data_IF_105147807362
#
_entry.id   IF_105147807362
#
_cell.length_a   1.000
_cell.length_b   1.000
_cell.length_c   1.000
_cell.angle_alpha   90.00
_cell.angle_beta   90.00
_cell.angle_gamma   90.00
#
_symmetry.space_group_name_H-M   'P 1'
#
loop_
_entity.id
_entity.type
_entity.pdbx_description
1 polymer ?
#
# COMPACT_ATOMS: atom_id res chain seq x y z
N UNK A 1 -19.72 -40.99 -8.76
CA UNK A 1 -18.40 -40.79 -8.53
C UNK A 1 -17.67 -39.69 -8.37
N UNK A 2 -16.67 -38.72 -7.77
CA UNK A 2 -16.16 -37.39 -7.57
C UNK A 2 -15.08 -37.99 -8.78
N UNK A 3 -14.88 -36.58 -9.51
CA UNK A 3 -13.68 -36.74 -10.80
C UNK A 3 -12.36 -36.88 -10.57
N UNK A 4 -11.43 -37.43 -11.91
CA UNK A 4 -10.17 -37.06 -11.82
C UNK A 4 -9.44 -35.90 -12.43
N UNK A 5 -9.10 -35.18 -11.13
CA UNK A 5 -8.29 -34.13 -11.38
C UNK A 5 -6.66 -34.48 -12.13
N UNK A 6 -7.01 -33.62 -13.67
CA UNK A 6 -5.96 -33.30 -14.36
C UNK A 6 -4.67 -33.39 -13.93
N UNK A 7 -4.25 -33.25 -12.83
CA UNK A 7 -3.34 -32.35 -12.84
C UNK A 7 -1.86 -33.05 -11.76
N UNK A 8 -2.62 -34.38 -11.37
CA UNK A 8 -1.29 -35.42 -11.18
C UNK A 8 -0.82 -36.11 -12.07
N UNK A 9 -1.72 -36.12 -13.29
CA UNK A 9 -1.55 -37.40 -14.26
C UNK A 9 0.19 -36.59 -14.93
N UNK A 10 -0.16 -35.36 -14.99
CA UNK A 10 1.29 -34.35 -15.69
C UNK A 10 2.45 -34.14 -14.92
N UNK A 11 2.20 -34.17 -13.37
CA UNK A 11 2.97 -34.42 -12.84
C UNK A 11 4.05 -35.75 -12.70
N UNK A 12 3.28 -36.76 -12.60
CA UNK A 12 3.94 -38.19 -12.47
C UNK A 12 4.66 -38.26 -13.99
N UNK A 13 4.53 -37.61 -15.28
CA UNK A 13 4.95 -37.60 -15.93
C UNK A 13 6.29 -36.83 -15.98
N UNK A 14 6.39 -35.68 -15.51
CA UNK A 14 7.77 -34.96 -15.76
C UNK A 14 8.29 -35.84 -14.54
N UNK A 15 8.19 -36.34 -13.01
CA UNK A 15 8.63 -37.25 -12.24
C UNK A 15 9.77 -38.36 -12.87
N UNK A 16 8.61 -39.11 -14.21
CA UNK A 16 9.18 -40.37 -14.72
C UNK A 16 10.29 -39.83 -15.44
N UNK A 17 10.88 -38.73 -15.72
CA UNK A 17 12.12 -38.12 -16.91
C UNK A 17 12.68 -37.18 -16.12
N UNK A 18 12.77 -37.45 -14.50
CA UNK A 18 14.03 -36.95 -13.78
C UNK A 18 13.53 -35.23 -13.39
N UNK A 19 13.06 -34.91 -13.42
CA UNK A 19 12.50 -33.26 -13.22
C UNK A 19 12.09 -32.74 -12.05
N UNK A 20 12.89 -32.68 -10.93
CA UNK A 20 12.57 -32.47 -9.81
C UNK A 20 12.26 -31.03 -9.52
N UNK A 21 11.02 -30.28 -9.68
CA UNK A 21 10.48 -28.77 -9.66
C UNK A 21 10.57 -28.43 -8.22
N UNK A 22 11.92 -27.68 -8.04
CA UNK A 22 11.43 -27.39 -6.69
C UNK A 22 10.10 -26.70 -6.27
N UNK A 23 9.87 -26.70 -5.30
CA UNK A 23 8.76 -25.84 -4.22
C UNK A 23 8.70 -24.60 -4.74
N UNK A 24 8.55 -23.44 -5.18
CA UNK A 24 8.11 -22.55 -5.04
C UNK A 24 7.34 -21.57 -5.90
N UNK A 25 5.70 -21.35 -6.64
CA UNK A 25 5.01 -20.13 -6.60
C UNK A 25 3.83 -20.70 -6.45
N UNK A 26 2.81 -21.11 -5.54
CA UNK A 26 1.47 -21.20 -5.65
C UNK A 26 0.96 -19.70 -5.13
N UNK A 27 0.46 -19.08 -6.28
CA UNK A 27 0.32 -17.49 -5.72
C UNK A 27 -1.02 -17.76 -4.80
N UNK A 28 -1.37 -17.05 -3.79
CA UNK A 28 -2.04 -17.49 -2.53
C UNK A 28 -3.65 -16.65 -3.04
N UNK A 29 -4.69 -17.67 -2.89
CA UNK A 29 -5.91 -17.55 -3.72
C UNK A 29 -6.24 -15.92 -2.92
N UNK A 30 -5.65 -15.35 -2.36
CA UNK A 30 -5.85 -13.56 -1.84
C UNK A 30 -5.10 -12.93 -2.70
N UNK A 31 -3.97 -13.29 -3.81
CA UNK A 31 -3.24 -12.47 -4.43
C UNK A 31 -3.82 -12.81 -6.07
N UNK A 32 -4.84 -13.64 -6.07
CA UNK A 32 -5.62 -14.17 -7.52
C UNK A 32 -6.86 -13.19 -7.06
N UNK A 33 -7.35 -13.11 -5.82
CA UNK A 33 -8.97 -12.44 -6.02
C UNK A 33 -8.05 -11.02 -6.23
N UNK A 34 -7.51 -10.60 -5.27
CA UNK A 34 -6.84 -8.91 -5.40
C UNK A 34 -6.37 -8.83 -6.94
N UNK A 35 -5.92 -9.24 -7.64
CA UNK A 35 -5.82 -9.32 -9.22
C UNK A 35 -7.13 -8.99 -9.90
N UNK A 36 -8.39 -9.88 -9.66
CA UNK A 36 -9.50 -9.85 -10.01
C UNK A 36 -10.60 -8.19 -9.66
N UNK A 37 -9.83 -8.24 -8.43
CA UNK A 37 -11.08 -6.86 -8.09
C UNK A 37 -9.91 -5.40 -8.76
N UNK A 38 -8.59 -5.75 -8.99
CA UNK A 38 -7.64 -4.71 -9.94
C UNK A 38 -8.29 -4.03 -11.07
N UNK A 39 -8.64 -5.04 -11.78
CA UNK A 39 -8.74 -4.82 -13.17
C UNK A 39 -10.08 -3.86 -13.32
N UNK A 40 -11.39 -3.99 -12.72
CA UNK A 40 -12.18 -2.55 -12.74
C UNK A 40 -11.87 -1.37 -11.51
N UNK A 41 -10.63 -1.70 -11.14
CA UNK A 41 -10.39 0.24 -10.41
C UNK A 41 -9.79 0.97 -11.34
N UNK A 42 -10.10 2.39 -10.96
CA UNK A 42 -9.47 3.04 -11.67
C UNK A 42 -8.05 3.28 -11.20
N UNK A 43 -6.74 3.65 -11.99
CA UNK A 43 -5.72 3.46 -11.69
C UNK A 43 -5.02 4.28 -10.59
N UNK A 44 -5.50 5.41 -9.88
CA UNK A 44 -5.73 5.94 -8.86
C UNK A 44 -5.53 5.54 -7.74
N UNK A 45 -7.14 4.91 -7.63
CA UNK A 45 -7.50 3.55 -6.54
C UNK A 45 -6.36 3.11 -6.80
N UNK A 46 -5.74 1.80 -7.51
CA UNK A 46 -5.15 0.45 -7.68
C UNK A 46 -3.61 1.11 -6.94
N UNK A 47 -3.06 2.89 -7.51
CA UNK A 47 -2.02 2.92 -7.41
C UNK A 47 -2.02 3.04 -5.34
N UNK A 48 -2.63 3.77 -4.97
CA UNK A 48 -3.69 3.67 -3.75
C UNK A 48 -3.43 2.91 -2.68
N UNK A 49 -4.12 1.53 -3.20
CA UNK A 49 -4.29 0.18 -2.61
C UNK A 49 -2.87 -0.44 -2.58
N UNK A 50 -2.13 -0.48 -3.83
CA UNK A 50 -0.49 -1.06 -3.74
C UNK A 50 0.48 -0.22 -2.67
N UNK A 51 0.10 1.12 -2.30
CA UNK A 51 0.46 1.44 -1.53
C UNK A 51 0.62 1.59 -0.36
N UNK A 52 -0.87 0.92 -0.17
CA UNK A 52 -0.84 1.31 1.42
C UNK A 52 -0.64 -0.31 1.82
N UNK A 53 -1.05 -1.02 0.96
CA UNK A 53 -1.00 -2.42 1.25
C UNK A 53 -0.03 -3.32 2.15
N UNK A 54 -0.30 -3.73 3.53
CA UNK A 54 0.33 -3.78 4.68
C UNK A 54 1.32 -3.33 5.41
N UNK A 55 1.19 -1.84 5.44
CA UNK A 55 1.07 -0.71 5.99
C UNK A 55 -0.29 0.49 6.36
N UNK A 56 -1.52 -0.67 6.37
CA UNK A 56 -2.90 0.25 6.53
C UNK A 56 -2.81 0.70 7.82
N UNK A 57 -3.28 2.02 7.92
CA UNK A 57 -3.14 2.68 9.50
C UNK A 57 -2.08 2.43 10.46
N UNK A 58 -1.06 2.17 9.34
CA UNK A 58 0.63 2.69 10.08
C UNK A 58 1.11 4.10 9.61
N UNK A 59 0.66 4.87 10.46
CA UNK A 59 1.26 6.36 9.83
C UNK A 59 2.70 6.43 10.26
N UNK A 60 4.21 6.13 10.64
CA UNK A 60 4.89 5.64 10.02
C UNK A 60 5.12 5.07 8.90
N UNK A 61 4.68 3.79 8.70
CA UNK A 61 5.50 3.45 7.41
C UNK A 61 4.82 4.29 6.13
N UNK A 62 3.65 4.66 6.10
CA UNK A 62 3.01 5.37 5.36
C UNK A 62 4.03 6.89 4.96
N UNK A 63 3.65 7.53 5.93
CA UNK A 63 4.77 8.68 5.95
C UNK A 63 6.06 8.58 5.59
N UNK A 64 6.68 7.48 5.74
CA UNK A 64 8.05 7.25 5.75
C UNK A 64 8.23 6.58 4.26
N UNK A 65 7.23 6.70 3.24
CA UNK A 65 7.39 5.71 1.86
C UNK A 65 6.24 6.26 1.19
N UNK A 66 5.49 7.93 1.55
CA UNK A 66 5.06 8.52 0.83
C UNK A 66 5.88 9.18 -0.78
N UNK A 67 7.16 9.17 -0.89
CA UNK A 67 7.47 9.62 -1.98
C UNK A 67 7.21 8.26 -3.35
N UNK A 68 6.85 7.30 -2.59
CA UNK A 68 6.30 6.14 -3.75
C UNK A 68 4.70 6.41 -4.52
N UNK A 69 3.69 7.33 -4.07
CA UNK A 69 2.86 7.57 -3.96
C UNK A 69 2.46 8.90 -4.79
N UNK A 70 3.36 9.84 -4.14
CA UNK A 70 3.70 11.44 -4.93
C UNK A 70 3.95 11.53 -6.21
N UNK A 71 3.04 12.38 -6.33
CA UNK A 71 3.35 12.91 -8.13
C UNK A 71 4.97 13.38 -7.78
N UNK A 72 5.59 13.52 -9.64
CA UNK A 72 6.83 14.20 -9.47
C UNK A 72 6.66 15.74 -8.96
N UNK A 73 7.60 16.51 -8.30
CA UNK A 73 7.47 17.70 -7.65
C UNK A 73 6.55 18.26 -6.79
N UNK A 74 5.70 17.08 -6.26
CA UNK A 74 5.57 17.37 -4.87
C UNK A 74 6.09 18.05 -4.35
N UNK A 75 6.32 19.58 -4.43
CA UNK A 75 7.23 20.77 -3.67
C UNK A 75 7.10 20.41 -1.97
N UNK A 76 8.01 20.84 -1.71
CA UNK A 76 8.70 20.54 -0.40
C UNK A 76 7.92 19.22 0.73
N UNK A 77 8.05 18.66 -0.59
CA UNK A 77 8.45 16.94 0.50
C UNK A 77 9.70 16.88 0.75
N UNK A 78 10.05 16.17 1.74
CA UNK A 78 11.25 15.65 2.41
C UNK A 78 11.35 14.16 2.92
N UNK A 79 11.31 13.22 2.33
CA UNK A 79 11.28 11.42 2.98
C UNK A 79 11.60 11.75 4.28
N UNK A 80 11.04 11.46 5.52
CA UNK A 80 11.49 11.07 6.31
C UNK A 80 12.63 9.83 6.68
N UNK A 81 13.27 9.38 7.27
CA UNK A 81 14.34 8.65 7.53
C UNK A 81 13.15 7.76 8.37
N UNK A 82 13.24 6.45 9.10
CA UNK A 82 12.77 5.83 10.42
C UNK A 82 13.31 6.88 11.90
N UNK A 83 14.25 7.05 11.59
CA UNK A 83 14.57 7.55 12.68
C UNK A 83 14.08 9.09 12.87
N UNK A 84 13.38 9.51 11.85
CA UNK A 84 13.39 10.97 12.01
C UNK A 84 11.39 11.05 12.60
N UNK A 85 11.07 9.22 12.65
CA UNK A 85 9.43 9.06 12.82
C UNK A 85 9.10 8.16 14.54
N UNK A 86 10.16 8.45 15.09
CA UNK A 86 10.87 7.40 16.06
C UNK A 86 9.06 8.08 17.57
N UNK A 87 9.65 9.38 17.83
CA UNK A 87 8.48 10.26 18.72
C UNK A 87 6.98 10.32 18.01
N UNK A 88 6.12 10.69 19.40
CA UNK A 88 4.88 11.75 19.00
C UNK A 88 5.02 12.87 18.06
N UNK A 89 5.87 13.47 18.79
CA UNK A 89 6.09 15.11 17.98
C UNK A 89 6.27 14.80 16.40
N UNK A 90 7.55 13.52 16.54
CA UNK A 90 7.96 13.69 15.14
C UNK A 90 7.24 13.55 14.22
N UNK A 91 6.59 12.58 14.54
CA UNK A 91 5.27 11.55 13.71
C UNK A 91 4.22 12.77 13.38
N UNK A 92 3.96 13.81 14.44
CA UNK A 92 2.49 14.51 14.12
C UNK A 92 3.16 15.88 13.32
N UNK A 93 4.98 16.05 13.82
CA UNK A 93 5.16 17.19 12.70
C UNK A 93 5.19 16.68 11.13
N UNK A 94 5.68 15.40 10.51
CA UNK A 94 5.78 15.16 9.51
C UNK A 94 4.23 14.45 8.76
N UNK A 95 3.51 14.29 9.53
CA UNK A 95 2.13 13.97 9.38
C UNK A 95 1.09 15.71 8.70
N UNK A 96 1.57 16.65 9.62
CA UNK A 96 0.70 18.33 8.94
C UNK A 96 1.82 18.57 7.85
N UNK A 97 3.20 18.32 7.85
CA UNK A 97 4.07 18.75 6.65
C UNK A 97 3.12 17.97 5.53
N UNK A 98 3.12 16.45 5.33
CA UNK A 98 2.79 15.48 4.26
C UNK A 98 1.39 16.32 4.09
N UNK A 99 0.27 16.71 5.19
CA UNK A 99 -1.26 17.69 4.58
C UNK A 99 -1.04 18.55 4.13
N UNK A 100 -0.01 19.45 4.24
CA UNK A 100 0.35 20.65 3.74
C UNK A 100 0.43 20.74 1.85
N UNK A 101 0.77 19.73 1.70
CA UNK A 101 0.92 18.93 -0.07
C UNK A 101 -0.03 18.45 -0.63
N UNK A 102 -0.24 17.47 0.31
CA UNK A 102 -1.56 16.68 -0.28
C UNK A 102 -3.13 17.21 -0.07
N UNK A 103 -2.99 18.83 0.84
CA UNK A 103 -4.51 18.75 0.99
C UNK A 103 -4.87 19.31 -0.03
N UNK A 104 -6.74 18.54 -0.20
CA UNK A 104 -7.44 18.64 -1.08
C UNK A 104 -7.70 20.12 -1.70
N UNK A 105 -7.56 21.42 -0.87
CA UNK A 105 -8.17 22.73 -1.26
C UNK A 105 -7.20 23.21 -2.49
N UNK A 106 -5.51 22.59 -2.49
CA UNK A 106 -4.55 23.21 -2.84
C UNK A 106 -4.63 22.34 -4.15
N UNK A 107 -5.59 20.98 -4.81
CA UNK A 107 -4.88 20.40 -5.41
C UNK A 107 -6.47 20.92 -6.74
N UNK A 108 -7.22 20.94 -5.90
CA UNK A 108 -8.24 21.60 -6.39
C UNK A 108 -7.99 21.94 -8.06
N UNK A 109 -8.96 20.94 -9.18
CA UNK A 109 -8.55 21.44 -10.45
C UNK A 109 -7.28 21.12 -10.50
N UNK A 110 -6.81 20.62 -10.30
CA UNK A 110 -5.45 19.90 -10.70
C UNK A 110 -5.22 18.76 -11.05
N UNK A 111 -4.70 18.06 -12.15
CA UNK A 111 -4.67 16.70 -12.07
C UNK A 111 -4.19 15.61 -10.84
N UNK A 112 -3.52 15.82 -9.80
CA UNK A 112 -3.24 15.40 -8.43
C UNK A 112 -4.40 15.26 -8.13
N UNK A 113 -5.67 16.33 -7.98
CA UNK A 113 -6.80 15.99 -7.33
C UNK A 113 -7.40 15.09 -6.34
N UNK A 114 -7.78 14.26 -7.42
CA UNK A 114 -8.20 12.70 -7.07
C UNK A 114 -7.02 11.66 -6.08
N UNK A 115 -5.81 12.02 -6.88
CA UNK A 115 -4.25 10.93 -5.91
C UNK A 115 -4.38 11.85 -4.95
N UNK A 116 -4.35 13.18 -4.42
CA UNK A 116 -4.16 13.89 -2.99
C UNK A 116 -5.11 13.51 -2.11
N UNK A 117 -6.71 13.75 -2.55
CA UNK A 117 -7.93 13.22 -1.87
C UNK A 117 -7.87 11.67 -1.66
N UNK A 118 -7.54 11.10 -2.13
CA UNK A 118 -7.04 9.56 -1.73
C UNK A 118 -5.87 9.47 -0.69
N UNK A 119 -4.96 9.86 -0.70
CA UNK A 119 -3.86 9.57 -0.45
C UNK A 119 -4.02 10.53 1.10
N UNK A 120 -5.05 11.82 1.25
CA UNK A 120 -5.06 12.38 2.29
C UNK A 120 -6.20 11.35 3.31
N UNK A 121 -6.63 11.08 2.80
CA UNK A 121 -8.25 10.18 3.25
C UNK A 121 -7.35 9.02 4.06
N UNK A 122 -6.27 8.40 3.46
CA UNK A 122 -5.48 7.21 3.75
C UNK A 122 -4.31 8.02 5.31
N UNK A 123 -3.64 8.80 4.94
CA UNK A 123 -3.34 9.11 5.80
C UNK A 123 -4.09 9.76 6.71
N UNK A 124 -4.97 10.40 7.06
CA UNK A 124 -6.07 10.89 7.92
C UNK A 124 -7.02 9.33 9.30
N UNK A 125 -7.01 8.23 8.08
CA UNK A 125 -7.34 7.33 8.65
C UNK A 125 -5.69 6.52 9.58
N UNK A 126 -4.88 6.35 9.36
CA UNK A 126 -4.18 6.45 10.10
C UNK A 126 -3.57 6.90 11.08
N UNK A 127 -3.40 8.65 10.87
CA UNK A 127 -3.26 9.08 11.93
C UNK A 127 -4.56 9.12 13.54
N UNK A 128 -5.58 9.23 12.66
CA UNK A 128 -6.94 9.11 13.92
C UNK A 128 -6.65 7.51 14.80
N UNK A 129 -6.31 6.31 14.25
CA UNK A 129 -6.07 5.37 14.41
C UNK A 129 -5.27 5.25 15.62
N UNK A 130 -3.70 6.10 14.89
CA UNK A 130 -2.31 6.08 15.93
C UNK A 130 -3.35 6.89 17.06
N UNK A 131 -3.62 8.52 17.23
CA UNK A 131 -4.47 9.10 18.21
C UNK A 131 -5.26 8.45 19.37
N UNK A 132 -6.23 6.96 18.61
CA UNK A 132 -6.82 6.41 19.31
C UNK A 132 -6.10 5.20 19.85
N UNK A 133 -5.05 4.97 19.69
CA UNK A 133 -3.93 3.59 20.57
C UNK A 133 -3.22 4.40 21.58
N UNK A 134 -3.79 5.42 22.13
CA UNK A 134 -3.45 6.56 23.21
C UNK A 134 -1.47 6.97 22.68
N UNK A 135 -1.47 7.32 21.78
CA UNK A 135 -0.13 8.02 21.58
C UNK A 135 -0.17 9.50 21.49
N UNK A 136 -1.00 9.84 22.29
CA UNK A 136 -1.00 11.39 22.49
C UNK A 136 -0.01 12.00 22.89
N UNK A 137 0.88 12.89 22.51
CA UNK A 137 1.71 13.52 22.86
C UNK A 137 1.54 14.44 24.05
N UNK A 138 1.77 13.59 25.10
CA UNK A 138 1.82 14.41 26.66
C UNK A 138 2.88 14.70 26.57
#
# INVERSE_FOLDING_TARGET
GKPKNFENAFDDLLTSQGFQTSSKTIKSLDEMKRQEEIRELDPIEVKVKEWTNGKERNIRALLGSMNNILWPNAENWVQPSIGDLLTAQQIKKYYHKACLIIHPDKQVGTENETLARAIFTELNDAWTAYENAGSQST
#
